data_IF_629130754666
#
_entry.id   IF_629130754666
#
_cell.length_a   1.000
_cell.length_b   1.000
_cell.length_c   1.000
_cell.angle_alpha   90.00
_cell.angle_beta   90.00
_cell.angle_gamma   90.00
#
_symmetry.space_group_name_H-M   'P 1'
#
loop_
_entity.id
_entity.type
_entity.pdbx_description
1 polymer ?
#
# COMPACT_ATOMS: atom_id res chain seq x y z
N UNK A 1 -8.09 26.18 -8.32
CA UNK A 1 -6.57 26.24 -7.82
C UNK A 1 -5.15 26.28 -9.25
N UNK A 2 -4.80 27.03 -9.12
CA UNK A 2 -3.87 26.55 -10.34
C UNK A 2 -2.98 25.61 -10.79
N UNK A 3 -2.43 25.62 -9.37
CA UNK A 3 -1.35 24.50 -8.65
C UNK A 3 -1.60 23.87 -7.80
N UNK A 4 -1.02 22.76 -7.22
CA UNK A 4 -0.74 22.04 -6.12
C UNK A 4 0.33 20.82 -5.90
N UNK A 5 0.93 20.30 -4.89
CA UNK A 5 1.58 19.42 -4.94
C UNK A 5 1.23 17.61 -4.27
N UNK A 6 1.58 16.74 -4.88
CA UNK A 6 0.89 15.40 -4.82
C UNK A 6 2.64 15.12 -3.98
N UNK A 7 2.21 14.79 -2.68
CA UNK A 7 3.86 14.20 -2.31
C UNK A 7 4.15 12.52 -1.32
N UNK A 8 5.07 12.17 -1.96
CA UNK A 8 5.44 10.85 -1.05
C UNK A 8 6.14 11.14 -0.02
N UNK A 9 6.19 10.02 1.15
CA UNK A 9 6.76 10.15 2.45
C UNK A 9 8.01 9.21 2.89
N UNK A 10 7.83 7.97 2.03
CA UNK A 10 9.33 7.59 2.01
C UNK A 10 10.53 7.66 1.31
N UNK A 11 11.13 8.44 1.44
CA UNK A 11 12.70 8.62 0.58
C UNK A 11 12.27 10.25 0.21
N UNK A 12 10.69 11.02 0.31
CA UNK A 12 10.64 12.33 0.44
C UNK A 12 10.58 13.23 1.35
N UNK A 13 9.54 13.12 2.53
CA UNK A 13 9.36 13.89 3.78
C UNK A 13 10.10 12.97 4.63
N UNK A 14 10.45 11.63 4.86
CA UNK A 14 11.41 11.13 6.00
C UNK A 14 12.02 10.15 4.71
N UNK A 15 13.16 9.96 6.23
CA UNK A 15 14.10 8.60 5.64
C UNK A 15 14.50 7.89 7.29
N UNK A 16 13.14 7.14 7.41
CA UNK A 16 13.29 5.52 7.96
C UNK A 16 12.37 6.38 9.23
N UNK A 17 13.06 6.64 10.18
CA UNK A 17 12.07 6.98 12.06
C UNK A 17 12.44 8.44 11.83
N UNK A 18 13.28 9.26 10.86
CA UNK A 18 13.59 11.01 11.28
C UNK A 18 12.87 11.87 9.93
N UNK A 19 12.70 12.92 10.26
CA UNK A 19 11.84 13.73 8.80
C UNK A 19 13.66 13.78 7.76
N UNK A 20 13.22 13.96 6.43
CA UNK A 20 14.05 14.38 5.62
C UNK A 20 14.71 15.59 5.37
N UNK A 21 15.68 15.76 4.80
CA UNK A 21 16.27 17.24 5.29
C UNK A 21 15.00 18.22 4.35
N UNK A 22 14.78 19.69 4.89
CA UNK A 22 14.02 20.13 4.17
C UNK A 22 12.50 20.10 4.20
N UNK A 23 11.86 19.03 4.70
CA UNK A 23 10.83 18.30 4.47
C UNK A 23 9.88 19.40 5.47
N UNK A 24 9.67 19.37 6.57
CA UNK A 24 9.53 20.20 7.65
C UNK A 24 9.00 21.84 7.30
N UNK A 25 10.16 22.07 6.49
CA UNK A 25 10.09 23.59 5.68
C UNK A 25 9.31 23.81 4.57
N UNK A 26 9.34 22.94 3.80
CA UNK A 26 8.74 22.78 2.91
C UNK A 26 7.01 22.93 2.87
N UNK A 27 6.53 21.64 3.86
CA UNK A 27 5.32 21.66 4.40
C UNK A 27 4.70 23.09 4.92
N UNK A 28 5.81 23.79 5.63
CA UNK A 28 5.63 25.33 6.26
C UNK A 28 4.99 25.98 4.99
N UNK A 29 5.95 26.04 4.34
CA UNK A 29 6.15 26.97 3.13
C UNK A 29 5.23 26.77 1.95
N UNK A 30 4.63 25.83 1.73
CA UNK A 30 2.90 25.13 1.46
C UNK A 30 2.46 26.16 1.83
N UNK A 31 1.86 25.80 3.20
CA UNK A 31 0.89 26.28 4.06
C UNK A 31 1.31 27.56 4.06
N UNK A 32 1.85 28.43 4.39
CA UNK A 32 2.50 30.03 4.41
C UNK A 32 1.65 30.41 3.35
N UNK A 33 1.95 30.17 2.10
CA UNK A 33 1.65 30.58 1.04
C UNK A 33 -0.03 30.06 0.34
N UNK A 34 -0.55 29.16 1.08
CA UNK A 34 -1.79 28.58 0.44
C UNK A 34 -2.24 27.81 -0.53
N UNK A 35 -0.36 26.78 -0.59
CA UNK A 35 -0.58 25.84 -2.05
C UNK A 35 -1.13 24.73 -1.60
N UNK A 36 -2.29 24.09 -2.16
CA UNK A 36 -2.47 23.24 -1.51
C UNK A 36 -1.42 21.86 -2.09
N UNK A 37 -1.26 21.13 -0.62
CA UNK A 37 -0.64 19.53 -1.32
C UNK A 37 -1.33 18.53 -0.62
N UNK A 38 -1.36 17.65 -0.84
CA UNK A 38 -1.99 16.08 -0.45
C UNK A 38 -0.47 14.85 -0.38
N UNK A 39 -0.73 14.17 0.60
CA UNK A 39 -0.08 12.84 0.49
C UNK A 39 -0.61 11.77 -0.26
N UNK A 40 0.56 11.06 -0.99
CA UNK A 40 0.31 9.81 -1.95
C UNK A 40 1.55 9.16 -1.57
N UNK A 41 0.76 8.26 -0.85
CA UNK A 41 1.92 7.10 -0.12
C UNK A 41 1.31 5.36 -0.53
N UNK A 42 2.39 4.82 -0.63
CA UNK A 42 1.64 3.19 -0.35
C UNK A 42 1.54 2.57 0.74
N UNK A 43 2.16 3.21 1.80
CA UNK A 43 1.91 2.91 3.09
C UNK A 43 0.51 2.14 3.84
N UNK A 44 0.12 1.31 3.99
CA UNK A 44 -0.65 0.61 4.47
C UNK A 44 -1.29 1.08 5.58
N UNK A 45 -1.06 1.84 6.31
CA UNK A 45 -1.44 2.43 7.52
C UNK A 45 -2.72 3.33 7.57
N UNK A 46 -3.82 3.18 8.64
CA UNK A 46 -5.08 4.15 8.87
C UNK A 46 -4.65 5.23 8.97
N UNK A 47 -5.46 6.11 8.30
CA UNK A 47 -4.95 7.44 7.71
C UNK A 47 -4.48 8.26 9.46
N UNK A 48 -6.09 7.99 10.54
CA UNK A 48 -5.33 8.98 11.48
C UNK A 48 -4.13 8.49 12.12
N UNK A 49 -4.05 6.81 12.38
CA UNK A 49 -2.41 6.56 12.36
C UNK A 49 -1.21 7.29 11.92
N UNK A 50 -1.12 7.49 10.45
CA UNK A 50 -0.54 7.39 9.87
C UNK A 50 0.04 9.17 10.29
N UNK A 51 -1.18 9.80 9.92
CA UNK A 51 -1.12 11.41 10.72
C UNK A 51 -0.36 11.50 11.79
N UNK A 52 -0.51 10.80 13.06
CA UNK A 52 0.10 10.67 14.41
C UNK A 52 1.73 10.28 13.97
N UNK A 53 1.81 9.01 13.19
CA UNK A 53 3.05 8.42 13.11
C UNK A 53 3.98 9.85 12.21
N UNK A 54 3.43 10.87 11.32
CA UNK A 54 4.05 11.43 10.47
C UNK A 54 4.33 12.82 11.51
N UNK A 55 3.45 13.19 12.05
CA UNK A 55 3.72 13.83 13.01
C UNK A 55 5.02 14.59 13.99
N UNK A 56 4.88 13.25 14.89
CA UNK A 56 5.89 12.51 15.07
C UNK A 56 7.47 12.46 14.47
N UNK A 57 7.33 12.06 13.34
CA UNK A 57 8.93 11.58 12.85
C UNK A 57 9.68 13.18 12.40
N UNK A 58 8.45 14.20 11.69
CA UNK A 58 8.54 14.80 10.65
C UNK A 58 8.25 16.48 11.87
N UNK A 59 7.50 16.68 12.82
CA UNK A 59 7.57 17.86 13.32
C UNK A 59 6.32 18.68 12.82
N UNK A 60 5.56 17.75 11.86
CA UNK A 60 4.84 19.08 11.09
C UNK A 60 3.34 17.94 10.97
N UNK A 61 2.15 18.50 11.52
CA UNK A 61 0.51 17.89 11.62
C UNK A 61 0.42 17.75 10.13
N UNK A 62 0.75 16.56 9.58
CA UNK A 62 -0.35 16.74 8.42
C UNK A 62 -1.91 15.97 8.53
N UNK A 63 -2.93 16.75 8.72
CA UNK A 63 -4.26 16.11 8.59
C UNK A 63 -4.85 15.11 8.12
N UNK A 64 -5.20 14.07 8.31
CA UNK A 64 -5.93 12.60 7.93
C UNK A 64 -6.70 13.16 6.70
N UNK A 65 -7.08 14.28 6.55
CA UNK A 65 -7.87 14.74 5.50
C UNK A 65 -6.97 15.28 4.52
N UNK A 66 -5.64 15.58 4.26
CA UNK A 66 -4.39 15.21 3.37
C UNK A 66 -3.73 14.12 3.00
N UNK A 67 -4.47 13.07 3.97
CA UNK A 67 -3.48 11.86 3.14
C UNK A 67 -4.30 11.04 2.31
N UNK A 68 -3.89 10.58 1.56
CA UNK A 68 -4.19 8.89 0.70
C UNK A 68 -3.36 8.56 0.13
N UNK A 69 -3.67 7.39 0.78
CA UNK A 69 -2.78 6.04 0.95
C UNK A 69 -3.52 4.72 0.66
N UNK A 70 -2.27 3.71 0.51
CA UNK A 70 -3.06 2.17 0.29
C UNK A 70 -4.02 2.20 1.29
N UNK A 71 -3.88 2.25 2.36
CA UNK A 71 -4.94 2.19 3.50
C UNK A 71 -5.94 2.84 3.13
N UNK A 72 -6.44 4.14 2.47
CA UNK A 72 -7.56 4.92 2.34
C UNK A 72 -7.97 3.81 1.04
N UNK A 73 -7.31 3.53 0.13
CA UNK A 73 -7.89 2.58 -0.61
C UNK A 73 -8.39 1.29 -0.46
N UNK A 74 -7.73 0.67 0.35
CA UNK A 74 -8.02 -0.38 1.28
C UNK A 74 -10.11 -0.32 1.88
N UNK A 75 -9.77 0.96 2.84
CA UNK A 75 -11.21 1.15 3.17
C UNK A 75 -12.21 1.20 1.65
N UNK A 76 -11.60 2.06 1.27
CA UNK A 76 -12.59 2.52 -0.31
C UNK A 76 -13.16 1.27 -0.84
N UNK A 77 -12.42 0.22 -1.15
CA UNK A 77 -12.56 -1.28 -1.87
C UNK A 77 -13.37 -1.28 -0.80
N UNK A 78 -13.45 -2.01 0.44
CA UNK A 78 -13.91 -2.62 1.53
C UNK A 78 -15.25 -1.77 1.85
N UNK A 79 -15.31 -0.66 1.51
CA UNK A 79 -16.97 0.07 1.60
C UNK A 79 -17.61 -0.09 -0.02
N UNK A 80 -16.96 0.24 -0.85
CA UNK A 80 -17.62 0.57 -2.08
C UNK A 80 -17.81 -1.18 -2.88
N UNK A 81 -17.22 -2.22 -2.76
CA UNK A 81 -16.90 -3.47 -3.35
C UNK A 81 -17.15 -4.14 -2.90
N UNK A 82 -16.64 -4.40 -1.60
CA UNK A 82 -16.74 -5.64 -0.54
C UNK A 82 -18.33 -5.98 0.22
N UNK A 83 -18.91 -5.24 0.13
CA UNK A 83 -20.31 -5.19 0.75
C UNK A 83 -20.95 -6.34 0.46
N UNK A 84 -21.03 -7.33 1.45
CA UNK A 84 -21.72 -8.65 1.71
C UNK A 84 -20.73 -9.77 1.16
N UNK A 85 -19.36 -9.63 0.84
CA UNK A 85 -18.49 -10.76 0.51
C UNK A 85 -17.76 -10.65 2.11
N UNK A 86 -17.07 -11.99 1.36
CA UNK A 86 -16.09 -12.45 2.73
C UNK A 86 -14.89 -12.47 1.87
N UNK A 87 -13.94 -11.75 2.92
CA UNK A 87 -12.70 -11.22 2.21
C UNK A 87 -11.16 -11.81 3.10
N UNK A 88 -10.36 -12.98 2.63
CA UNK A 88 -9.84 -13.40 3.19
C UNK A 88 -8.52 -12.15 3.22
N UNK A 89 -8.08 -11.67 4.31
CA UNK A 89 -7.00 -10.71 4.25
C UNK A 89 -5.89 -11.56 4.82
N UNK A 90 -4.71 -10.57 3.65
CA UNK A 90 -3.49 -10.98 4.20
C UNK A 90 -2.74 -9.65 4.65
N UNK A 91 -2.09 -9.58 5.54
CA UNK A 91 -1.42 -8.96 6.57
C UNK A 91 -1.27 -9.05 8.17
N UNK A 92 -0.50 -8.16 8.61
CA UNK A 92 -0.71 -8.29 10.01
C UNK A 92 -1.75 -7.49 10.58
N UNK A 93 -2.85 -8.30 11.76
CA UNK A 93 -3.92 -7.34 12.13
C UNK A 93 -4.09 -5.87 12.60
N UNK A 94 -2.33 -5.49 13.25
CA UNK A 94 -1.88 -4.52 13.84
C UNK A 94 -1.76 -3.42 12.63
N UNK A 95 -1.67 -3.46 11.41
CA UNK A 95 -1.79 -2.65 10.03
C UNK A 95 -3.34 -2.61 9.71
N UNK A 96 -3.90 -3.65 9.08
CA UNK A 96 -5.01 -3.97 8.90
C UNK A 96 -6.30 -4.09 9.59
N UNK A 97 -6.35 -4.16 10.90
CA UNK A 97 -7.70 -4.21 11.31
C UNK A 97 -8.26 -2.90 11.86
N UNK A 98 -7.47 -2.12 11.99
CA UNK A 98 -8.28 -0.69 12.04
C UNK A 98 -8.41 0.32 10.63
N UNK A 99 -7.95 -0.80 9.63
CA UNK A 99 -8.54 -0.15 8.23
C UNK A 99 -9.90 -1.18 8.23
N UNK A 100 -9.85 -2.19 8.60
CA UNK A 100 -11.24 -2.98 8.75
C UNK A 100 -12.32 -2.48 9.46
N UNK A 101 -12.00 -1.97 10.50
CA UNK A 101 -12.87 -1.49 11.68
C UNK A 101 -13.43 0.12 11.29
N UNK A 102 -12.32 1.04 10.23
CA UNK A 102 -12.79 2.11 9.53
C UNK A 102 -13.80 1.81 8.63
N UNK A 103 -14.23 0.86 7.72
CA UNK A 103 -14.53 1.07 6.65
C UNK A 103 -15.85 -0.47 7.15
N UNK A 104 -16.21 -0.64 8.61
CA UNK A 104 -17.15 -1.36 9.12
C UNK A 104 -17.66 -3.04 8.31
N UNK A 105 -16.47 -2.81 7.61
CA UNK A 105 -16.52 -4.49 6.76
C UNK A 105 -16.39 -5.42 8.09
N UNK A 106 -17.50 -6.69 8.32
CA UNK A 106 -17.43 -7.48 9.19
C UNK A 106 -16.65 -9.04 8.33
N UNK A 107 -16.79 -8.89 7.59
CA UNK A 107 -16.67 -10.73 6.51
C UNK A 107 -15.54 -10.84 6.29
N UNK A 108 -14.44 -10.77 7.24
CA UNK A 108 -12.94 -10.98 7.16
C UNK A 108 -12.48 -11.54 8.16
N UNK A 109 -11.66 -12.53 7.13
CA UNK A 109 -10.75 -13.36 8.12
C UNK A 109 -9.56 -13.77 7.19
N UNK A 110 -8.22 -14.24 8.24
CA UNK A 110 -7.00 -13.87 8.23
C UNK A 110 -6.33 -15.47 7.41
N UNK A 111 -5.24 -15.34 6.71
CA UNK A 111 -4.71 -16.63 6.33
C UNK A 111 -4.58 -17.23 7.15
N UNK A 112 -2.99 -16.79 8.56
CA UNK A 112 -3.00 -17.21 10.01
C UNK A 112 -4.21 -17.75 10.68
N UNK A 113 -5.31 -17.18 10.35
CA UNK A 113 -6.70 -18.28 11.11
C UNK A 113 -6.86 -18.88 10.33
N UNK A 114 -6.98 -19.19 9.04
CA UNK A 114 -7.20 -20.39 8.31
C UNK A 114 -6.46 -21.45 8.40
N UNK A 115 -5.14 -21.17 8.30
CA UNK A 115 -4.17 -22.14 8.92
C UNK A 115 -4.35 -22.62 10.05
N UNK A 116 -4.68 -21.94 11.08
CA UNK A 116 -4.92 -22.33 12.63
C UNK A 116 -5.95 -23.25 12.26
N UNK A 117 -7.44 -22.67 11.83
CA UNK A 117 -8.32 -23.76 11.53
C UNK A 117 -8.19 -25.34 11.08
N UNK A 118 -6.96 -24.88 10.09
CA UNK A 118 -6.87 -26.48 9.50
C UNK A 118 -5.64 -27.22 9.95
N UNK A 119 -5.09 -26.87 11.43
CA UNK A 119 -4.31 -27.34 12.11
C UNK A 119 -3.24 -27.43 11.48
N UNK A 120 -2.52 -26.52 10.68
CA UNK A 120 -1.26 -26.41 10.13
C UNK A 120 -1.44 -27.81 8.99
N UNK A 121 -2.09 -28.71 8.89
CA UNK A 121 -2.01 -29.59 7.83
C UNK A 121 -1.98 -29.36 6.57
N UNK A 122 -2.35 -27.94 6.16
CA UNK A 122 -2.37 -27.34 4.88
C UNK A 122 -0.65 -26.73 4.76
N UNK A 123 -0.20 -26.61 5.48
CA UNK A 123 1.45 -26.62 5.50
C UNK A 123 1.99 -27.21 5.56
N UNK A 124 3.37 -27.25 4.73
CA UNK A 124 4.77 -28.27 4.53
C UNK A 124 5.46 -27.89 5.61
N UNK A 125 6.46 -29.22 6.06
CA UNK A 125 7.24 -28.86 7.43
C UNK A 125 7.01 -28.77 8.49
N UNK A 126 8.00 -29.02 9.42
CA UNK A 126 7.83 -28.64 11.09
C UNK A 126 7.22 -27.24 10.77
N UNK A 127 5.96 -27.39 11.01
CA UNK A 127 5.56 -26.09 11.45
C UNK A 127 4.28 -25.82 12.31
N UNK A 128 4.91 -25.36 13.73
CA UNK A 128 3.88 -25.03 14.58
C UNK A 128 2.52 -24.17 14.58
N UNK A 129 1.52 -24.35 13.98
CA UNK A 129 0.74 -23.28 13.90
C UNK A 129 0.16 -22.59 15.00
N UNK A 130 0.05 -23.12 16.04
CA UNK A 130 -0.70 -22.81 16.89
C UNK A 130 0.15 -21.60 18.02
N UNK A 131 1.38 -22.05 17.97
CA UNK A 131 3.08 -21.22 18.51
C UNK A 131 2.89 -20.01 17.51
N UNK A 132 3.03 -20.25 16.44
CA UNK A 132 2.86 -18.98 15.08
C UNK A 132 1.62 -18.19 15.54
N UNK A 133 0.51 -18.90 15.41
CA UNK A 133 -0.54 -18.03 15.81
C UNK A 133 -0.91 -17.50 17.06
N UNK A 134 -0.31 -18.06 18.53
CA UNK A 134 -0.09 -16.64 19.21
C UNK A 134 1.05 -15.62 19.05
N UNK A 135 2.13 -16.32 18.66
CA UNK A 135 3.35 -14.50 18.36
C UNK A 135 1.88 -13.91 17.39
N UNK A 136 1.58 -14.12 16.53
CA UNK A 136 1.09 -13.45 15.50
C UNK A 136 0.22 -12.53 16.08
N UNK A 137 -0.60 -12.81 17.12
CA UNK A 137 -1.78 -12.25 17.77
C UNK A 137 -0.70 -11.32 18.48
N UNK A 138 0.00 -11.93 19.73
CA UNK A 138 0.96 -11.06 20.41
C UNK A 138 1.40 -9.90 19.26
N UNK A 139 2.43 -9.99 19.06
CA UNK A 139 3.34 -8.92 17.78
C UNK A 139 1.92 -7.90 17.54
N UNK A 140 0.95 -8.06 17.18
CA UNK A 140 -0.42 -7.38 16.60
C UNK A 140 -1.24 -6.68 17.97
N UNK A 141 -0.88 -7.11 19.26
CA UNK A 141 -1.35 -6.49 20.43
C UNK A 141 -2.82 -6.72 20.87
N UNK A 142 -2.95 -7.77 19.94
CA UNK A 142 -4.54 -7.86 20.23
C UNK A 142 -4.65 -9.55 20.17
N UNK A 143 -6.23 -10.07 20.80
CA UNK A 143 -6.89 -11.39 21.02
C UNK A 143 -7.88 -11.99 19.87
N UNK A 144 -7.66 -13.13 19.92
CA UNK A 144 -8.62 -13.40 18.98
C UNK A 144 -9.83 -13.03 18.46
N UNK A 145 -10.87 -12.99 19.74
CA UNK A 145 -12.19 -11.95 19.88
C UNK A 145 -12.10 -10.65 19.37
N UNK A 146 -11.36 -9.60 19.26
CA UNK A 146 -11.17 -8.78 18.31
C UNK A 146 -10.97 -8.19 16.93
N UNK A 147 -10.60 -10.04 16.03
CA UNK A 147 -10.81 -10.35 15.15
C UNK A 147 -12.04 -9.90 14.53
N UNK A 148 -12.75 -9.44 13.21
CA UNK A 148 -14.40 -9.63 12.71
C UNK A 148 -14.79 -10.70 13.18
N UNK A 149 -14.22 -11.81 12.64
CA UNK A 149 -14.70 -13.09 12.81
C UNK A 149 -13.77 -13.71 13.90
N UNK A 150 -14.30 -14.22 15.12
CA UNK A 150 -13.16 -14.72 15.94
C UNK A 150 -12.89 -16.65 15.94
N UNK A 151 -11.74 -17.38 15.55
CA UNK A 151 -11.41 -18.20 14.72
C UNK A 151 -12.10 -19.32 15.17
N UNK A 152 -12.40 -19.72 16.75
CA UNK A 152 -13.53 -20.45 17.17
C UNK A 152 -14.97 -20.35 16.51
N UNK A 153 -15.22 -19.14 15.93
CA UNK A 153 -16.73 -18.85 15.74
C UNK A 153 -17.56 -20.05 14.61
N UNK A 154 -18.52 -20.50 15.39
CA UNK A 154 -19.52 -21.17 14.60
C UNK A 154 -19.52 -20.83 13.09
N UNK A 155 -19.63 -19.43 12.52
CA UNK A 155 -20.11 -18.71 11.42
C UNK A 155 -18.50 -18.58 10.66
N UNK A 156 -17.05 -19.16 11.52
CA UNK A 156 -16.06 -18.81 10.65
C UNK A 156 -16.26 -19.73 8.86
N UNK A 157 -16.21 -18.77 8.13
CA UNK A 157 -16.16 -19.28 6.76
C UNK A 157 -15.57 -20.50 6.14
N UNK A 158 -15.87 -21.15 5.68
CA UNK A 158 -15.39 -22.30 4.94
C UNK A 158 -15.02 -22.00 3.28
N UNK A 159 -15.40 -20.79 3.13
CA UNK A 159 -14.79 -20.08 1.58
C UNK A 159 -15.34 -18.98 1.62
N UNK A 160 -13.76 -17.89 0.50
CA UNK A 160 -13.71 -16.58 0.77
C UNK A 160 -14.38 -15.85 -0.84
N UNK A 161 -14.68 -15.51 -0.78
CA UNK A 161 -15.36 -14.47 -2.27
C UNK A 161 -13.99 -13.78 -2.91
N UNK A 162 -13.35 -12.85 -1.87
CA UNK A 162 -11.89 -12.47 -2.47
C UNK A 162 -11.13 -12.34 -1.69
N UNK A 163 -9.79 -11.85 -2.06
CA UNK A 163 -8.70 -11.71 -1.32
C UNK A 163 -7.69 -10.39 -1.25
N UNK A 164 -6.94 -9.68 -0.35
CA UNK A 164 -7.01 -8.70 -0.21
C UNK A 164 -5.80 -8.58 0.46
N UNK A 165 -4.68 -8.16 -0.31
CA UNK A 165 -3.66 -7.82 0.57
C UNK A 165 -3.50 -6.22 0.86
N UNK A 166 -3.82 -6.40 2.24
CA UNK A 166 -4.18 -5.22 3.11
C UNK A 166 -3.51 -4.45 3.31
N UNK A 167 -2.30 -5.24 4.40
CA UNK A 167 -0.59 -4.37 4.46
C UNK A 167 0.15 -5.50 4.69
N UNK A 168 1.52 -5.05 5.08
CA UNK A 168 2.81 -6.04 5.34
C UNK A 168 2.17 -7.11 6.06
N UNK A 169 2.71 -8.37 6.13
CA UNK A 169 2.83 -9.67 6.94
C UNK A 169 4.44 -10.42 6.96
N UNK A 170 4.07 -10.96 8.48
CA UNK A 170 5.69 -11.36 8.38
C UNK A 170 5.45 -12.86 8.62
N UNK A 171 4.41 -13.51 8.19
CA UNK A 171 3.96 -15.22 7.66
C UNK A 171 3.63 -15.35 6.33
N UNK A 172 4.35 -14.78 5.01
CA UNK A 172 4.27 -15.02 3.60
C UNK A 172 4.27 -16.70 3.27
N UNK A 173 4.97 -17.59 4.13
CA UNK A 173 4.48 -18.76 3.54
C UNK A 173 2.99 -19.31 4.04
N UNK A 174 2.93 -19.25 4.91
CA UNK A 174 1.22 -19.36 5.22
C UNK A 174 0.66 -18.27 4.50
N UNK A 175 0.62 -17.60 3.95
CA UNK A 175 -0.02 -16.35 3.32
C UNK A 175 -0.29 -17.27 2.10
N UNK A 176 1.21 -17.12 1.42
CA UNK A 176 1.47 -17.93 -0.29
C UNK A 176 0.33 -19.19 -0.15
N UNK A 177 0.76 -20.26 0.75
CA UNK A 177 0.15 -21.53 0.63
C UNK A 177 -1.67 -21.39 0.70
N UNK A 178 -2.01 -20.54 1.99
CA UNK A 178 -3.78 -20.23 2.20
C UNK A 178 -3.90 -19.75 1.08
N UNK A 179 -3.28 -18.80 0.35
CA UNK A 179 -3.91 -18.28 -0.76
C UNK A 179 -4.09 -19.08 -1.93
N UNK A 180 -3.10 -19.79 -2.22
CA UNK A 180 -3.07 -21.31 -3.27
C UNK A 180 -3.68 -21.72 -3.23
N UNK A 181 -4.58 -22.51 -1.72
CA UNK A 181 -5.88 -23.18 -1.86
C UNK A 181 -6.80 -22.84 -1.75
N UNK A 182 -7.43 -20.97 -1.46
CA UNK A 182 -8.52 -20.76 -1.87
C UNK A 182 -8.27 -20.17 -3.78
N UNK A 183 -7.12 -20.30 -4.61
CA UNK A 183 -7.54 -20.05 -5.68
C UNK A 183 -7.25 -21.39 -7.03
N UNK A 184 -6.81 -22.18 -6.06
CA UNK A 184 -6.86 -23.72 -6.70
C UNK A 184 -8.20 -24.43 -6.43
N UNK A 185 -9.00 -23.84 -4.96
CA UNK A 185 -10.25 -24.73 -5.19
C UNK A 185 -11.04 -23.61 -5.15
N UNK A 186 -11.16 -22.47 -5.78
CA UNK A 186 -12.38 -21.30 -6.34
C UNK A 186 -13.18 -20.98 -4.80
N UNK A 187 -12.11 -20.84 -4.44
CA UNK A 187 -12.42 -19.38 -2.69
C UNK A 187 -12.41 -20.63 -1.64
N UNK A 188 -12.34 -21.89 -1.70
CA UNK A 188 -12.45 -23.22 -0.68
C UNK A 188 -10.94 -22.92 0.27
N UNK A 189 -11.89 -22.39 1.07
CA UNK A 189 -10.13 -22.49 2.69
C UNK A 189 -10.31 -23.30 2.99
N UNK A 190 -11.83 -24.27 3.79
CA UNK A 190 -11.13 -25.33 4.62
C UNK A 190 -11.36 -26.28 3.89
N UNK A 191 -11.92 -27.49 4.52
CA UNK A 191 -12.09 -29.26 3.99
C UNK A 191 -13.62 -29.01 3.82
N UNK A 192 -13.93 -28.67 4.22
CA UNK A 192 -15.89 -29.21 3.92
C UNK A 192 -16.17 -27.96 2.83
N UNK A 193 -15.77 -26.65 2.26
CA UNK A 193 -16.00 -25.71 1.90
C UNK A 193 -16.43 -26.57 0.45
N UNK A 194 -17.28 -25.09 -0.24
CA UNK A 194 -17.88 -26.19 -1.75
C UNK A 194 -17.58 -25.13 -2.89
N UNK A 195 -16.78 -25.34 -3.62
CA UNK A 195 -15.53 -24.53 -5.07
C UNK A 195 -17.14 -23.58 -5.45
N UNK A 196 -17.07 -22.42 -5.69
CA UNK A 196 -17.31 -21.25 -6.43
C UNK A 196 -17.67 -21.48 -7.89
N UNK A 197 -18.35 -20.99 -8.07
CA UNK A 197 -18.55 -20.98 -9.88
C UNK A 197 -17.56 -19.63 -10.61
N UNK A 198 -17.02 -19.21 -9.54
CA UNK A 198 -15.53 -18.30 -10.22
C UNK A 198 -14.25 -18.64 -8.61
N UNK A 199 -13.24 -18.08 -9.33
CA UNK A 199 -12.30 -18.06 -8.39
C UNK A 199 -12.04 -16.90 -7.68
N UNK A 200 -11.51 -16.52 -6.43
CA UNK A 200 -11.11 -15.43 -6.05
C UNK A 200 -10.25 -14.51 -7.10
N UNK A 201 -10.92 -13.03 -7.24
CA UNK A 201 -10.33 -11.84 -7.47
C UNK A 201 -9.24 -11.73 -6.11
N UNK A 202 -8.18 -11.14 -6.88
CA UNK A 202 -7.06 -10.00 -6.02
C UNK A 202 -7.05 -8.86 -6.03
N UNK A 203 -7.48 -8.04 -4.60
CA UNK A 203 -7.36 -6.62 -4.69
C UNK A 203 -5.72 -6.51 -3.56
N UNK A 204 -5.09 -5.90 -4.29
CA UNK A 204 -3.96 -4.93 -3.57
C UNK A 204 -3.59 -3.47 -3.24
N UNK A 205 -3.38 -3.08 -2.20
CA UNK A 205 -3.23 -2.05 -1.53
C UNK A 205 -1.85 -1.35 -2.10
N UNK A 206 -1.17 -1.92 -1.33
CA UNK A 206 0.71 -1.67 -1.36
C UNK A 206 0.84 -2.61 -2.57
N UNK A 207 1.65 -1.96 -3.75
CA UNK A 207 1.96 -2.44 -4.77
C UNK A 207 3.50 -2.94 -5.10
N UNK A 208 4.15 -1.74 -4.48
CA UNK A 208 5.98 -1.49 -4.51
C UNK A 208 6.30 -3.51 -4.34
N UNK A 209 7.81 -3.89 -4.61
CA UNK A 209 8.60 -4.97 -4.58
C UNK A 209 9.33 -4.35 -3.27
N UNK A 210 9.56 -3.39 -3.08
CA UNK A 210 10.17 -2.65 -1.65
C UNK A 210 10.20 -1.21 -1.85
N UNK A 211 11.11 -0.88 -0.60
CA UNK A 211 11.23 0.35 -0.22
C UNK A 211 12.26 1.01 0.38
N UNK A 212 12.58 2.62 0.16
CA UNK A 212 13.81 2.79 1.09
C UNK A 212 13.42 3.16 2.50
N UNK A 213 14.65 2.19 3.22
CA UNK A 213 14.80 2.74 4.04
C UNK A 213 15.95 2.99 5.41
N UNK A 214 16.24 3.41 6.48
CA UNK A 214 17.76 3.36 6.76
C UNK A 214 18.77 2.31 7.13
N UNK A 215 18.64 1.09 5.62
CA UNK A 215 19.06 -0.10 5.70
C UNK A 215 19.94 0.60 4.53
N UNK A 216 21.27 -0.51 4.37
CA UNK A 216 22.35 -0.19 3.33
C UNK A 216 21.71 -0.19 1.82
N UNK A 217 20.42 -1.11 1.78
CA UNK A 217 20.07 -1.47 0.06
C UNK A 217 18.43 -1.30 1.08
N UNK A 218 17.48 -1.43 -0.67
CA UNK A 218 15.86 -1.47 0.14
C UNK A 218 15.63 -2.87 0.44
N UNK A 219 14.44 -3.12 1.47
CA UNK A 219 14.09 -3.81 2.03
C UNK A 219 12.72 -4.67 1.09
N UNK A 220 12.34 -5.32 1.51
CA UNK A 220 11.04 -6.07 0.67
C UNK A 220 9.55 -5.90 0.98
N UNK A 221 8.61 -5.28 0.44
CA UNK A 221 7.68 -5.44 1.18
C UNK A 221 6.32 -6.46 0.79
N UNK A 222 5.57 -6.35 0.97
CA UNK A 222 4.19 -7.45 0.53
C UNK A 222 3.86 -7.53 -0.94
N UNK A 223 4.41 -6.26 -1.80
CA UNK A 223 4.00 -6.53 -3.17
C UNK A 223 5.08 -7.73 -3.90
N UNK A 224 6.12 -7.81 -3.06
CA UNK A 224 7.43 -9.20 -3.55
C UNK A 224 6.65 -10.19 -3.43
N UNK A 225 5.55 -10.34 -1.92
CA UNK A 225 5.05 -11.87 -1.53
C UNK A 225 3.95 -12.00 -2.93
N UNK A 226 3.55 -10.31 -3.29
CA UNK A 226 2.24 -10.71 -4.63
C UNK A 226 2.94 -11.66 -5.81
N UNK A 227 4.08 -11.07 -5.89
CA UNK A 227 4.80 -11.32 -7.02
C UNK A 227 5.27 -12.68 -7.18
N UNK A 228 5.59 -13.15 -5.93
CA UNK A 228 6.34 -14.36 -5.78
C UNK A 228 4.69 -15.31 -5.75
N UNK A 229 3.57 -15.23 -5.10
CA UNK A 229 2.14 -15.45 -5.42
C UNK A 229 2.09 -15.87 -6.70
N UNK A 230 2.17 -14.77 -7.98
CA UNK A 230 1.88 -14.75 -9.04
C UNK A 230 2.18 -15.63 -10.23
N UNK A 231 3.82 -15.92 -9.60
CA UNK A 231 4.55 -16.83 -10.21
C UNK A 231 4.76 -18.15 -9.89
N UNK A 232 4.41 -18.27 -9.02
CA UNK A 232 4.04 -19.68 -8.25
C UNK A 232 2.34 -20.04 -8.71
N UNK A 233 1.59 -19.06 -9.20
CA UNK A 233 0.35 -20.31 -9.05
C UNK A 233 0.65 -20.04 -11.18
N UNK A 234 1.33 -19.51 -11.78
CA UNK A 234 1.72 -19.25 -13.45
C UNK A 234 2.31 -20.89 -13.20
N UNK A 235 3.38 -20.76 -12.66
CA UNK A 235 4.06 -22.25 -12.56
C UNK A 235 3.37 -23.61 -12.41
N UNK A 236 2.62 -23.51 -11.37
CA UNK A 236 1.78 -24.80 -10.69
C UNK A 236 1.03 -25.40 -11.89
N UNK A 237 0.06 -24.42 -12.59
CA UNK A 237 -1.31 -24.20 -13.64
C UNK A 237 -0.99 -24.35 -14.91
N UNK A 238 0.24 -23.65 -15.01
CA UNK A 238 0.58 -23.19 -16.27
C UNK A 238 -0.63 -22.31 -17.41
N UNK A 239 -1.23 -21.59 -16.08
CA UNK A 239 -2.26 -20.40 -16.61
C UNK A 239 -1.83 -18.57 -16.10
N UNK A 240 -2.06 -17.73 -16.93
CA UNK A 240 -1.64 -16.78 -16.49
C UNK A 240 -2.93 -15.13 -16.61
N UNK A 241 -3.46 -15.89 -15.88
CA UNK A 241 -5.55 -15.62 -15.57
C UNK A 241 -5.84 -15.49 -14.48
N UNK A 242 -4.72 -14.79 -13.52
CA UNK A 242 -5.34 -14.13 -12.09
C UNK A 242 -5.91 -12.82 -12.09
N UNK A 243 -6.94 -12.32 -12.28
CA UNK A 243 -7.63 -10.77 -12.14
C UNK A 243 -6.85 -9.97 -10.43
N UNK A 244 -6.05 -9.18 -10.80
CA UNK A 244 -5.54 -8.77 -9.73
C UNK A 244 -5.64 -7.02 -9.81
N UNK A 245 -6.63 -6.57 -9.36
CA UNK A 245 -6.74 -4.72 -8.95
C UNK A 245 -5.35 -4.16 -8.22
N UNK A 246 -4.91 -3.67 -8.68
CA UNK A 246 -3.83 -3.02 -7.88
C UNK A 246 -4.20 -1.80 -7.72
N UNK A 247 -4.38 -1.58 -6.48
CA UNK A 247 -5.05 -0.21 -6.25
C UNK A 247 -4.30 0.95 -5.62
N UNK A 248 -2.50 1.12 -5.33
CA UNK A 248 -1.64 1.69 -4.58
C UNK A 248 -0.94 2.27 -6.02
N UNK A 249 0.11 2.91 -5.84
CA UNK A 249 1.04 3.68 -7.21
C UNK A 249 1.83 2.40 -7.44
N UNK A 250 2.36 2.12 -8.77
CA UNK A 250 1.92 3.59 -9.66
C UNK A 250 0.55 3.69 -10.20
N UNK A 251 -0.74 2.90 -9.56
CA UNK A 251 -1.56 2.51 -10.40
C UNK A 251 -2.86 3.76 -10.50
N UNK A 252 -3.62 3.82 -11.57
CA UNK A 252 -4.45 4.93 -11.74
C UNK A 252 -5.44 5.37 -10.56
N UNK A 253 -5.85 3.92 -10.02
CA UNK A 253 -6.70 4.36 -8.74
C UNK A 253 -6.22 5.36 -7.27
N UNK A 254 -5.24 5.29 -6.98
CA UNK A 254 -4.70 5.89 -5.69
C UNK A 254 -4.23 7.63 -6.54
N UNK A 255 -4.12 7.58 -7.72
CA UNK A 255 -3.94 8.85 -8.75
C UNK A 255 -5.29 10.08 -8.91
N UNK A 256 -5.97 8.99 -9.25
CA UNK A 256 -7.32 9.60 -9.51
C UNK A 256 -8.24 10.05 -7.94
N UNK A 257 -7.80 9.46 -7.03
CA UNK A 257 -8.18 9.56 -5.67
C UNK A 257 -8.27 11.53 -5.24
N UNK A 258 -6.70 11.12 -5.35
CA UNK A 258 -5.74 12.04 -5.45
C UNK A 258 -5.88 13.35 -5.91
N UNK A 259 -6.36 13.24 -7.56
CA UNK A 259 -6.70 14.26 -8.50
C UNK A 259 -8.26 14.95 -7.65
N UNK A 260 -9.12 13.99 -7.65
CA UNK A 260 -10.19 14.34 -6.92
C UNK A 260 -10.48 15.81 -5.89
N UNK A 261 -8.89 14.99 -5.09
CA UNK A 261 -9.50 15.66 -4.04
C UNK A 261 -8.11 17.08 -3.66
N UNK A 262 -7.70 17.15 -4.53
CA UNK A 262 -6.43 18.77 -4.72
C UNK A 262 -6.47 19.46 -5.22
N UNK A 263 -7.88 18.75 -6.78
CA UNK A 263 -8.86 19.69 -7.64
C UNK A 263 -7.88 20.97 -7.84
N UNK A 264 -6.33 20.62 -8.77
CA UNK A 264 -5.70 21.57 -9.52
C UNK A 264 -5.75 21.38 -10.54
N UNK A 265 -5.82 22.00 -11.44
CA UNK A 265 -5.40 22.57 -13.03
C UNK A 265 -4.06 21.86 -13.11
N UNK A 266 -3.22 22.18 -12.19
CA UNK A 266 -1.29 21.86 -12.40
C UNK A 266 -1.12 20.91 -11.20
N UNK A 267 -0.59 19.82 -11.71
CA UNK A 267 -0.23 18.97 -10.01
C UNK A 267 1.45 18.71 -10.37
N UNK A 268 2.32 18.95 -9.08
CA UNK A 268 3.52 17.95 -8.92
C UNK A 268 3.13 17.09 -8.24
N UNK A 269 3.65 15.99 -8.74
CA UNK A 269 4.15 14.63 -7.98
C UNK A 269 5.18 14.57 -7.58
N UNK A 270 5.69 15.08 -6.65
CA UNK A 270 7.36 14.61 -5.59
C UNK A 270 7.24 13.16 -5.15
N UNK A 271 7.98 12.48 -5.57
CA UNK A 271 8.43 10.78 -5.74
C UNK A 271 9.75 10.96 -5.30
N UNK A 272 10.54 9.64 -4.95
CA UNK A 272 11.85 9.01 -4.73
C UNK A 272 11.73 8.21 -6.34
N UNK A 273 10.60 7.16 -6.51
CA UNK A 273 10.79 6.05 -7.18
C UNK A 273 10.68 6.18 -8.52
N UNK A 274 11.58 5.82 -9.59
CA UNK A 274 11.18 5.57 -10.76
C UNK A 274 10.31 4.71 -11.30
N UNK A 275 9.80 3.64 -10.33
CA UNK A 275 9.06 2.48 -10.38
C UNK A 275 7.85 2.77 -9.94
N UNK A 276 7.34 3.80 -9.01
CA UNK A 276 6.39 4.35 -8.85
C UNK A 276 5.75 5.35 -8.71
N UNK A 277 6.25 6.72 -8.39
CA UNK A 277 5.69 7.73 -8.23
C UNK A 277 5.82 8.59 -9.51
N UNK A 278 6.97 8.38 -10.29
CA UNK A 278 7.23 9.05 -11.79
C UNK A 278 6.07 8.37 -12.74
N UNK A 279 6.19 6.53 -12.56
CA UNK A 279 4.98 6.64 -14.01
C UNK A 279 3.74 6.79 -13.55
N UNK A 280 3.12 6.95 -12.35
CA UNK A 280 2.16 7.34 -11.67
C UNK A 280 1.13 8.64 -11.98
N UNK A 281 2.39 9.43 -11.82
CA UNK A 281 2.43 10.57 -12.29
C UNK A 281 2.40 11.43 -13.63
N UNK A 282 3.15 10.73 -14.19
CA UNK A 282 3.11 10.72 -16.35
C UNK A 282 2.01 9.81 -16.97
N UNK A 283 1.20 9.05 -15.93
CA UNK A 283 -0.38 8.36 -16.50
C UNK A 283 -0.98 9.32 -16.28
N UNK A 284 -1.10 10.60 -15.67
CA UNK A 284 -1.81 11.67 -15.14
C UNK A 284 -1.67 12.86 -15.70
N UNK A 285 -0.61 13.21 -16.68
CA UNK A 285 -0.14 14.26 -17.08
C UNK A 285 -1.36 14.87 -18.25
N UNK A 286 -2.37 14.30 -18.64
CA UNK A 286 -3.32 14.59 -19.56
C UNK A 286 -4.34 15.35 -18.64
N UNK A 287 -4.08 15.28 -17.55
CA UNK A 287 -4.90 16.04 -16.27
C UNK A 287 -3.94 17.03 -16.02
N UNK A 288 -3.00 17.21 -16.45
CA UNK A 288 -1.90 18.23 -15.54
C UNK A 288 -0.89 17.95 -15.04
N UNK A 289 -0.90 16.34 -14.41
CA UNK A 289 0.55 16.05 -13.86
C UNK A 289 1.85 16.53 -14.47
N UNK A 290 2.68 16.31 -13.49
CA UNK A 290 3.77 16.60 -13.67
C UNK A 290 4.48 15.47 -12.39
N UNK A 291 5.58 15.30 -12.92
CA UNK A 291 6.64 14.52 -12.26
C UNK A 291 7.85 15.21 -11.61
N UNK A 292 7.96 15.08 -10.31
CA UNK A 292 9.18 15.42 -10.00
C UNK A 292 10.38 14.42 -8.93
N UNK A 293 11.38 14.09 -9.09
CA UNK A 293 12.05 13.20 -8.83
C UNK A 293 12.91 13.82 -7.70
N UNK A 294 13.37 13.35 -6.57
CA UNK A 294 14.32 13.67 -5.69
C UNK A 294 14.97 12.31 -5.32
N UNK A 295 16.23 12.79 -5.06
CA UNK A 295 17.49 11.72 -4.74
C UNK A 295 17.90 11.58 -3.50
N UNK A 296 17.00 11.81 -2.38
CA UNK A 296 17.10 11.69 -1.01
C UNK A 296 16.75 9.73 -0.71
N UNK A 297 15.93 9.24 -1.81
CA UNK A 297 15.32 8.03 -1.51
C UNK A 297 15.84 6.87 -2.30
N UNK A 298 15.68 5.90 -2.69
CA UNK A 298 15.71 4.95 -3.92
C UNK A 298 16.88 5.27 -4.85
N UNK A 299 15.90 6.23 -5.88
CA UNK A 299 16.57 6.39 -7.05
C UNK A 299 17.53 7.36 -6.68
N UNK A 300 18.90 6.99 -7.20
CA UNK A 300 20.34 7.79 -7.30
C UNK A 300 20.22 8.56 -9.01
N UNK A 301 20.80 9.12 -8.53
CA UNK A 301 21.57 10.32 -10.08
C UNK A 301 22.10 9.80 -10.91
N UNK A 302 22.93 8.21 -10.61
CA UNK A 302 23.15 7.45 -11.31
C UNK A 302 22.57 6.63 -11.80
N UNK A 303 21.33 6.08 -11.98
CA UNK A 303 20.24 5.58 -11.80
C UNK A 303 19.47 5.53 -12.83
N UNK A 304 19.52 7.34 -13.15
CA UNK A 304 18.59 7.60 -14.56
C UNK A 304 19.01 7.05 -15.78
N UNK A 305 20.12 7.02 -16.19
CA UNK A 305 20.26 6.48 -17.79
C UNK A 305 20.07 5.19 -17.93
N UNK A 306 20.19 4.36 -16.76
CA UNK A 306 19.46 2.65 -16.88
C UNK A 306 17.68 2.98 -17.19
N UNK A 307 17.26 3.54 -16.98
CA UNK A 307 15.66 4.06 -16.80
C UNK A 307 15.37 4.78 -18.03
N UNK A 308 16.11 5.74 -18.64
CA UNK A 308 16.03 6.84 -19.97
C UNK A 308 15.00 5.56 -21.00
N UNK A 309 15.42 4.77 -21.26
CA UNK A 309 14.64 3.35 -21.75
C UNK A 309 13.54 3.08 -22.08
N UNK A 310 12.55 3.87 -20.44
CA UNK A 310 11.37 3.45 -20.59
C UNK A 310 10.62 4.87 -19.97
N UNK A 311 9.85 5.08 -21.52
CA UNK A 311 9.27 6.83 -21.42
C UNK A 311 8.86 7.10 -20.28
N UNK A 312 7.96 6.00 -19.70
CA UNK A 312 6.60 6.12 -18.33
C UNK A 312 7.90 6.63 -17.00
N UNK A 313 8.82 6.40 -17.60
CA UNK A 313 9.65 6.40 -15.81
C UNK A 313 10.50 7.54 -16.44
N UNK A 314 10.35 8.40 -16.94
CA UNK A 314 11.77 9.98 -17.25
C UNK A 314 10.66 11.10 -16.35
N UNK A 315 11.83 11.14 -15.31
CA UNK A 315 10.53 12.88 -14.51
C UNK A 315 10.80 14.03 -15.48
N UNK A 316 9.76 14.98 -15.18
CA UNK A 316 9.26 16.28 -15.62
C UNK A 316 10.74 17.15 -14.90
N UNK A 317 10.88 17.06 -14.05
CA UNK A 317 12.20 17.77 -13.41
C UNK A 317 12.56 16.69 -12.05
N UNK A 318 13.92 17.02 -11.64
CA UNK A 318 14.68 16.51 -10.72
C UNK A 318 15.21 17.43 -9.78
N UNK A 319 15.17 17.20 -9.12
CA UNK A 319 15.83 17.85 -7.76
C UNK A 319 16.69 17.46 -6.56
N UNK A 320 17.45 17.77 -5.60
CA UNK A 320 18.12 16.79 -4.81
C UNK A 320 17.24 16.54 -3.72
N UNK A 321 16.63 17.51 -3.18
CA UNK A 321 15.36 17.18 -1.98
C UNK A 321 14.33 17.72 -1.89
N UNK A 322 13.05 17.77 -1.33
CA UNK A 322 11.91 18.55 -1.30
C UNK A 322 11.77 19.97 -1.21
N UNK A 323 13.14 20.34 -0.04
CA UNK A 323 12.97 21.86 -0.31
C UNK A 323 13.42 22.55 -1.21
N UNK A 324 14.73 21.82 -2.36
CA UNK A 324 14.91 22.29 -3.34
C UNK A 324 13.82 22.54 -4.45
N UNK A 325 12.76 21.22 -4.50
CA UNK A 325 11.75 20.92 -5.55
C UNK A 325 10.62 21.77 -5.01
N UNK A 326 10.20 21.92 -4.13
CA UNK A 326 9.37 22.99 -3.73
C UNK A 326 9.06 24.78 -3.74
N UNK A 327 10.66 24.88 -3.61
CA UNK A 327 10.99 26.00 -3.35
C UNK A 327 11.20 26.51 -4.81
N UNK A 328 11.81 25.94 -5.98
CA UNK A 328 12.11 26.11 -7.29
C UNK A 328 10.49 25.90 -7.94
N UNK A 329 9.97 25.12 -7.51
CA UNK A 329 8.57 25.34 -8.36
C UNK A 329 7.74 26.13 -7.66
N UNK A 330 7.41 26.94 -6.25
CA UNK A 330 7.09 28.20 -6.31
C UNK A 330 7.57 29.55 -6.95
N UNK A 331 8.70 29.72 -7.19
CA UNK A 331 9.78 30.65 -7.82
C UNK A 331 9.03 30.45 -9.24
N UNK A 332 9.15 29.27 -10.07
CA UNK A 332 8.19 29.02 -11.19
C UNK A 332 7.00 29.57 -11.32
N UNK A 333 6.08 29.61 -10.41
CA UNK A 333 4.97 30.17 -10.57
C UNK A 333 4.61 31.68 -9.78
N UNK A 334 5.51 32.26 -9.52
CA UNK A 334 5.84 33.85 -8.80
C UNK A 334 5.31 33.72 -7.98
N UNK A 335 5.77 33.09 -6.75
CA UNK A 335 5.00 32.92 -5.22
C UNK A 335 6.14 33.37 -4.72
N UNK A 336 7.29 33.12 -5.14
CA UNK A 336 8.50 33.62 -4.28
C UNK A 336 9.21 34.04 -5.11
N UNK A 337 10.55 34.99 -4.50
CA UNK A 337 11.01 35.87 -5.50
C UNK A 337 12.77 35.43 -5.61
#
# INVERSE_FOLDING_TARGET
MSFGFALDVDGVLRLGATAAPGAADALRMLDEHNVPFIIVSNSGIDPPLFEQELERQIGYTIPSSRIINAGTTVIDYLVEKARGKTILVVGAPVLTLPLIKRAGHQRCVYTMQVAMKMKGVNIQGEFDVEKHYKVWLEESGIEDKDLPIPTASPDFPSEVDEILFAGDSNTWYVDIQVIMDALLRNGVVLREGKPRDSRPEIYAGNTDISYGANYVIPRLTLGTALEGLVATYKRLTNRDDLVIHRMGKPYSTIFTLAHRKLDTETTYMIGDSLLSDIPGANGMKDKGWHSVLVFTGQTKPDMLDEHRVHPERIPTYTYADIGEAVTSLLKKHGVLQ
#
